data_IF_936462621688
#
_entry.id   IF_936462621688
#
_cell.length_a   1.000
_cell.length_b   1.000
_cell.length_c   1.000
_cell.angle_alpha   90.00
_cell.angle_beta   90.00
_cell.angle_gamma   90.00
#
_symmetry.space_group_name_H-M   'P 1'
#
loop_
_entity.id
_entity.type
_entity.pdbx_description
1 polymer ?
#
# COMPACT_ATOMS: atom_id res chain seq x y z
N UNK A 1 10.17 0.56 13.07
CA UNK A 1 10.25 1.53 12.75
C UNK A 1 8.76 2.31 12.87
N UNK A 2 8.24 2.12 13.60
CA UNK A 2 6.75 2.72 13.91
C UNK A 2 6.78 4.31 14.29
N UNK A 3 7.43 4.73 15.49
CA UNK A 3 7.42 5.65 15.83
C UNK A 3 7.77 7.05 14.37
N UNK A 4 8.55 6.36 13.58
CA UNK A 4 8.75 7.53 12.47
C UNK A 4 7.71 7.10 11.43
N UNK A 5 7.11 6.23 10.82
CA UNK A 5 5.44 6.22 10.66
C UNK A 5 4.77 7.03 11.02
N UNK A 6 4.28 6.80 12.50
CA UNK A 6 3.44 7.88 13.24
C UNK A 6 3.90 9.25 13.27
N UNK A 7 4.88 9.66 12.98
CA UNK A 7 5.29 10.74 13.11
C UNK A 7 5.18 11.47 11.74
N UNK A 8 5.19 10.63 10.75
CA UNK A 8 4.99 11.63 9.33
C UNK A 8 3.49 11.27 9.11
N UNK A 9 2.79 10.57 9.53
CA UNK A 9 1.76 10.83 9.42
C UNK A 9 0.42 11.64 10.12
N UNK A 10 1.25 11.65 11.13
CA UNK A 10 0.83 12.68 11.96
C UNK A 10 1.11 14.23 11.93
N UNK A 11 2.51 14.46 11.35
CA UNK A 11 3.23 15.43 10.65
C UNK A 11 2.97 16.12 9.22
N UNK A 12 2.14 15.30 8.60
CA UNK A 12 1.72 16.06 7.37
C UNK A 12 0.63 15.95 7.34
N UNK A 13 -0.37 15.20 7.77
CA UNK A 13 -1.85 15.17 7.80
C UNK A 13 -2.59 15.09 6.87
N UNK A 14 -2.38 13.74 5.86
CA UNK A 14 -1.94 13.26 4.31
C UNK A 14 -3.95 12.76 4.21
N UNK A 15 -4.31 13.99 3.17
CA UNK A 15 -5.93 13.47 2.71
C UNK A 15 -5.64 12.21 1.81
N UNK A 16 -4.85 11.70 1.07
CA UNK A 16 -4.04 10.44 0.71
C UNK A 16 -3.44 9.54 1.01
N UNK A 17 -2.99 8.44 1.16
CA UNK A 17 -1.78 7.52 1.09
C UNK A 17 -2.00 6.84 0.09
N UNK A 18 -0.53 6.08 -0.23
CA UNK A 18 -0.50 4.95 -1.45
C UNK A 18 0.72 4.38 -0.48
N UNK A 19 0.08 2.82 -0.39
CA UNK A 19 0.29 1.53 0.45
C UNK A 19 1.23 1.06 -0.69
N UNK A 20 2.64 1.14 0.39
CA UNK A 20 3.88 0.33 -0.70
C UNK A 20 3.62 -1.00 -0.47
N UNK A 21 3.93 -2.12 -0.76
CA UNK A 21 3.92 -3.66 -0.56
C UNK A 21 4.84 -4.59 -1.35
N UNK A 22 5.56 -5.86 -1.27
CA UNK A 22 6.24 -6.92 -1.95
C UNK A 22 5.52 -8.04 -1.66
N UNK A 23 4.80 -8.86 -3.08
CA UNK A 23 4.00 -9.60 -2.82
C UNK A 23 4.82 -10.76 -1.91
N UNK A 24 6.05 -11.36 -2.46
CA UNK A 24 6.05 -12.46 -2.02
C UNK A 24 6.56 -12.15 -0.37
N UNK A 25 6.71 -11.08 0.40
CA UNK A 25 7.18 -10.79 1.38
C UNK A 25 5.88 -11.06 2.30
N UNK A 26 6.40 -12.70 3.28
CA UNK A 26 4.88 -12.60 3.83
C UNK A 26 5.75 -12.24 5.91
N UNK A 27 6.35 -11.86 5.74
CA UNK A 27 6.85 -11.40 7.43
C UNK A 27 7.96 -10.19 7.10
N UNK A 28 7.42 -9.20 8.59
CA UNK A 28 8.38 -8.55 8.92
C UNK A 28 9.48 -8.01 8.89
N UNK A 29 10.66 -7.40 7.61
CA UNK A 29 11.94 -7.38 7.83
C UNK A 29 12.63 -7.38 8.79
N UNK A 30 13.72 -8.63 9.15
CA UNK A 30 14.02 -8.92 10.29
C UNK A 30 13.60 -9.43 11.60
N UNK A 31 12.23 -9.82 11.86
CA UNK A 31 11.20 -10.43 12.71
C UNK A 31 10.39 -11.73 12.17
N UNK A 32 10.16 -11.96 12.97
CA UNK A 32 8.98 -13.25 12.62
C UNK A 32 7.82 -12.86 12.31
N UNK A 33 7.62 -12.16 12.90
CA UNK A 33 5.93 -11.17 12.74
C UNK A 33 5.64 -11.14 11.19
N UNK A 34 4.28 -11.98 11.26
CA UNK A 34 3.79 -12.07 9.83
C UNK A 34 3.19 -10.65 9.42
N UNK A 35 3.38 -10.40 7.67
CA UNK A 35 2.28 -9.34 7.56
C UNK A 35 0.84 -9.57 7.47
N UNK A 36 -0.07 -8.61 7.91
CA UNK A 36 -1.38 -8.97 8.13
C UNK A 36 -1.89 -9.03 6.46
N UNK A 37 -3.05 -9.43 5.99
CA UNK A 37 -3.51 -9.11 4.77
C UNK A 37 -3.55 -7.60 5.18
N UNK A 38 -3.33 -7.15 3.31
CA UNK A 38 -3.41 -5.79 3.38
C UNK A 38 -5.05 -4.88 3.45
N UNK A 39 -6.17 -5.58 3.21
CA UNK A 39 -6.87 -4.93 3.91
C UNK A 39 -6.87 -4.55 5.18
N UNK A 40 -6.55 -5.04 6.28
CA UNK A 40 -6.17 -5.06 7.57
C UNK A 40 -4.96 -3.79 7.39
N UNK A 41 -4.16 -3.91 6.87
CA UNK A 41 -3.15 -3.12 6.96
C UNK A 41 -3.33 -1.38 6.88
N UNK A 42 -4.45 -1.68 5.60
CA UNK A 42 -5.44 -0.27 5.06
C UNK A 42 -6.27 0.49 6.64
N UNK A 43 -6.87 -0.17 7.00
CA UNK A 43 -7.56 -0.60 7.83
C UNK A 43 -6.96 0.27 9.37
N UNK A 44 -5.71 -0.06 9.43
CA UNK A 44 -4.66 0.13 10.85
C UNK A 44 -3.97 1.55 10.22
N UNK A 45 -3.71 1.52 8.95
CA UNK A 45 -3.08 3.40 7.79
C UNK A 45 -4.24 4.27 8.42
N UNK A 46 -5.43 4.31 8.18
CA UNK A 46 -6.50 4.90 7.89
C UNK A 46 -6.86 5.14 9.06
N UNK A 47 -6.76 4.38 9.87
CA UNK A 47 -7.20 4.57 11.72
C UNK A 47 -6.33 5.53 12.28
N UNK A 48 -5.18 5.18 12.04
CA UNK A 48 -3.87 6.14 12.74
C UNK A 48 -3.80 7.35 12.41
N UNK A 49 -3.64 7.50 10.49
CA UNK A 49 -3.79 8.77 10.12
C UNK A 49 -5.45 10.09 10.28
N UNK A 50 -6.78 9.19 10.59
CA UNK A 50 -8.03 9.47 11.02
C UNK A 50 -7.91 10.21 12.22
N UNK A 51 -7.18 9.61 13.59
CA UNK A 51 -6.83 10.43 14.57
C UNK A 51 -6.31 12.09 14.29
N UNK A 52 -5.76 12.59 13.21
CA UNK A 52 -5.82 13.73 13.20
C UNK A 52 -6.34 14.45 11.89
N UNK A 53 -6.77 14.01 11.14
CA UNK A 53 -7.64 14.62 10.02
C UNK A 53 -7.99 13.46 8.77
N UNK A 54 -9.32 13.79 8.28
CA UNK A 54 -9.59 12.63 7.64
C UNK A 54 -8.80 12.20 6.77
N UNK A 55 -8.46 10.71 6.45
CA UNK A 55 -7.49 10.41 5.13
C UNK A 55 -7.82 8.80 4.98
N UNK A 56 -7.31 9.11 3.89
CA UNK A 56 -7.49 7.39 3.09
C UNK A 56 -6.36 6.97 2.84
N UNK A 57 -6.35 5.51 2.37
CA UNK A 57 -5.21 5.03 1.24
C UNK A 57 -5.74 4.86 -0.16
N UNK A 58 -5.47 5.65 -0.92
CA UNK A 58 -6.18 5.90 -2.61
C UNK A 58 -5.66 4.57 -3.32
N UNK A 59 -4.15 3.73 -2.75
CA UNK A 59 -3.86 3.13 -3.67
C UNK A 59 -3.00 2.20 -3.71
N UNK A 60 -2.50 1.06 -3.62
CA UNK A 60 -1.23 0.34 -3.76
C UNK A 60 -0.14 0.48 -4.83
N UNK A 61 0.71 0.54 -4.20
CA UNK A 61 2.32 0.24 -5.06
C UNK A 61 3.24 -0.86 -4.56
N UNK A 62 2.51 -1.90 -5.82
CA UNK A 62 3.56 -2.88 -5.78
C UNK A 62 5.04 -3.20 -6.30
N UNK A 63 6.04 -3.27 -5.21
CA UNK A 63 7.12 -3.73 -5.94
C UNK A 63 6.83 -5.42 -6.24
N UNK A 64 7.31 -5.72 -7.53
CA UNK A 64 7.28 -6.68 -8.09
C UNK A 64 8.66 -7.73 -8.82
N UNK A 65 9.70 -6.83 -8.11
CA UNK A 65 10.72 -7.37 -8.68
C UNK A 65 11.27 -8.49 -8.90
N UNK A 66 10.71 -9.50 -7.93
CA UNK A 66 10.96 -10.75 -7.92
C UNK A 66 9.99 -11.84 -8.15
N UNK A 67 9.50 -11.11 -9.30
CA UNK A 67 8.05 -12.09 -10.20
C UNK A 67 8.63 -11.67 -11.37
N UNK A 68 8.16 -12.92 -12.08
CA UNK A 68 8.15 -12.77 -13.74
C UNK A 68 6.65 -11.61 -14.21
N UNK A 69 6.49 -11.39 -15.71
CA UNK A 69 5.39 -10.79 -15.80
C UNK A 69 4.09 -11.11 -15.52
N UNK A 70 3.44 -12.58 -15.79
CA UNK A 70 2.40 -13.03 -15.48
C UNK A 70 2.00 -12.96 -13.76
N UNK A 71 3.03 -13.46 -12.96
CA UNK A 71 2.80 -13.73 -11.45
C UNK A 71 2.91 -11.81 -11.38
N UNK A 72 3.17 -11.03 -11.68
CA UNK A 72 3.21 -9.67 -11.21
C UNK A 72 1.79 -8.84 -11.99
N UNK A 73 1.52 -9.78 -12.46
CA UNK A 73 0.03 -9.07 -13.08
C UNK A 73 -1.11 -9.73 -12.56
N UNK A 74 -0.58 -11.20 -11.89
CA UNK A 74 -1.90 -11.99 -10.75
C UNK A 74 -1.49 -11.32 -9.50
N UNK A 75 -0.72 -10.74 -9.20
CA UNK A 75 0.05 -9.89 -8.14
C UNK A 75 -1.00 -8.69 -7.81
N UNK A 76 -0.99 -8.04 -8.98
CA UNK A 76 -1.74 -6.62 -9.02
C UNK A 76 -3.48 -6.89 -8.76
N UNK A 77 -3.68 -7.70 -9.45
CA UNK A 77 -4.97 -8.44 -9.28
C UNK A 77 -5.63 -8.55 -8.52
N UNK A 78 -5.04 -9.40 -8.14
CA UNK A 78 -5.01 -9.89 -6.09
C UNK A 78 -4.98 -8.48 -5.22
N UNK A 79 -4.21 -7.86 -5.26
CA UNK A 79 -4.17 -6.47 -4.54
C UNK A 79 -5.29 -5.93 -4.41
N UNK A 80 -5.91 -5.81 -5.75
CA UNK A 80 -6.89 -5.15 -5.89
C UNK A 80 -8.40 -5.49 -5.75
N UNK A 81 -8.19 -7.41 -5.95
CA UNK A 81 -9.33 -7.73 -4.98
C UNK A 81 -9.42 -7.75 -3.62
N UNK A 82 -8.58 -8.05 -3.00
CA UNK A 82 -8.72 -8.14 -1.36
C UNK A 82 -8.51 -6.10 -1.02
N UNK A 83 -8.21 -5.43 -1.91
CA UNK A 83 -8.46 -3.86 -0.77
C UNK A 83 -9.80 -2.92 -1.48
N UNK A 84 -10.00 -3.34 -2.95
CA UNK A 84 -10.99 -2.21 -3.33
C UNK A 84 -10.31 -1.24 -4.11
N UNK A 85 -9.09 -0.74 -3.79
CA UNK A 85 -8.04 0.03 -4.23
C UNK A 85 -7.29 0.07 -5.89
N UNK A 86 -7.05 0.89 -6.51
CA UNK A 86 -6.61 0.87 -7.59
C UNK A 86 -4.39 -0.05 -7.02
N UNK A 87 -4.37 -0.80 -7.99
CA UNK A 87 -2.68 -1.15 -7.83
C UNK A 87 -2.28 -1.42 -9.01
N UNK A 88 -1.09 -1.35 -8.77
CA UNK A 88 0.04 -1.59 -10.01
C UNK A 88 1.80 -1.38 -9.36
N UNK A 89 1.96 -2.33 -10.16
CA UNK A 89 4.01 -1.42 -10.17
C UNK A 89 4.01 -0.78 -11.02
N UNK A 90 4.53 0.82 -10.26
CA UNK A 90 4.40 1.73 -11.10
C UNK A 90 5.99 2.01 -11.64
N UNK A 91 6.95 1.06 -10.94
CA UNK A 91 8.30 0.81 -11.88
C UNK A 91 8.13 0.09 -13.15
N UNK A 92 7.52 -0.74 -12.77
CA UNK A 92 7.49 -2.32 -14.01
C UNK A 92 6.46 -1.29 -15.18
N UNK A 93 5.59 -0.77 -14.74
CA UNK A 93 3.96 -0.80 -15.50
C UNK A 93 3.52 0.53 -15.95
N UNK A 94 4.03 1.86 -15.05
CA UNK A 94 3.96 3.36 -15.39
C UNK A 94 2.93 3.75 -14.18
N UNK A 95 3.12 4.80 -13.84
CA UNK A 95 2.21 5.00 -12.51
C UNK A 95 0.79 5.25 -13.30
N UNK A 96 0.55 5.71 -14.41
CA UNK A 96 -0.69 6.15 -14.60
C UNK A 96 -2.30 5.41 -14.07
N UNK A 97 -2.22 4.22 -14.02
CA UNK A 97 -3.29 3.51 -13.22
C UNK A 97 -3.48 4.11 -11.97
N UNK A 98 -2.31 4.55 -11.17
CA UNK A 98 -2.58 4.86 -9.39
C UNK A 98 -3.22 6.39 -9.50
N UNK A 99 -2.20 7.27 -10.65
CA UNK A 99 -2.49 8.70 -10.10
C UNK A 99 -4.09 9.19 -10.34
N UNK A 100 -5.01 8.41 -11.56
CA UNK A 100 -6.13 8.53 -11.81
C UNK A 100 -6.93 7.99 -10.60
N UNK A 101 -6.40 7.60 -9.72
CA UNK A 101 -6.91 7.45 -8.39
C UNK A 101 -7.02 7.99 -7.09
N UNK A 102 -6.04 9.07 -7.51
CA UNK A 102 -5.38 10.24 -6.57
C UNK A 102 -6.12 11.40 -7.16
N UNK A 103 -6.46 11.54 -7.72
CA UNK A 103 -7.40 12.61 -8.59
C UNK A 103 -8.87 12.83 -8.36
N UNK A 104 -9.43 12.30 -7.36
CA UNK A 104 -10.55 12.54 -7.13
C UNK A 104 -11.01 13.11 -5.94
#
# INVERSE_FOLDING_TARGET
YSGVTMGLLHGTAPELMVLCHQPTRTKIRRYETPIPPLAEVLRIYEEAAGWRASSRVAAVALNTYDLDEDAARAAITRAEDETGRPAQDVVRFGADKLLDGLQG
#
